data_IF_031966014983
#
_entry.id   IF_031966014983
#
_cell.length_a   1.000
_cell.length_b   1.000
_cell.length_c   1.000
_cell.angle_alpha   90.00
_cell.angle_beta   90.00
_cell.angle_gamma   90.00
#
_symmetry.space_group_name_H-M   'P 1'
#
loop_
_entity.id
_entity.type
_entity.pdbx_description
1 polymer ?
#
# COMPACT_ATOMS: atom_id res chain seq x y z
N UNK A 1 -23.03 -19.67 16.93
CA UNK A 1 -23.17 -18.55 15.37
C UNK A 1 -23.54 -17.56 16.12
N UNK A 2 -23.20 -16.16 16.43
CA UNK A 2 -23.54 -15.23 16.01
C UNK A 2 -21.98 -13.90 16.58
N UNK A 3 -21.81 -13.12 15.13
CA UNK A 3 -20.77 -12.38 15.61
C UNK A 3 -21.97 -10.84 15.23
N UNK A 4 -21.45 -10.29 16.87
CA UNK A 4 -21.89 -8.54 16.60
C UNK A 4 -21.52 -7.74 15.06
N UNK A 5 -22.35 -7.44 14.50
CA UNK A 5 -21.86 -6.36 13.18
C UNK A 5 -21.57 -5.28 14.44
N UNK A 6 -19.91 -4.66 14.17
CA UNK A 6 -19.73 -3.62 14.58
C UNK A 6 -20.67 -2.50 14.44
N UNK A 7 -21.60 -2.30 15.06
CA UNK A 7 -22.21 -0.48 14.47
C UNK A 7 -21.46 0.44 14.82
N UNK A 8 -20.86 1.33 14.13
CA UNK A 8 -19.56 2.41 14.07
C UNK A 8 -20.83 3.15 15.62
N UNK A 9 -19.65 3.13 16.40
CA UNK A 9 -20.08 4.57 17.68
C UNK A 9 -19.89 6.03 16.94
N UNK A 10 -20.95 6.61 17.68
CA UNK A 10 -21.73 7.90 17.40
C UNK A 10 -20.67 8.70 18.36
N UNK A 11 -19.76 8.33 18.79
CA UNK A 11 -19.62 8.98 20.29
C UNK A 11 -18.15 9.90 20.02
N UNK A 12 -17.05 9.26 19.18
CA UNK A 12 -16.00 9.82 19.02
C UNK A 12 -16.31 11.73 18.03
N UNK A 13 -16.01 12.77 19.06
CA UNK A 13 -15.50 13.18 17.90
C UNK A 13 -14.96 13.11 16.59
N UNK A 14 -14.97 12.78 15.39
CA UNK A 14 -14.47 12.86 14.38
C UNK A 14 -13.43 14.09 14.39
N UNK A 15 -12.43 14.22 14.86
CA UNK A 15 -11.14 15.05 15.28
C UNK A 15 -10.39 14.24 13.98
N UNK A 16 -11.16 14.58 12.77
CA UNK A 16 -10.18 14.49 12.06
C UNK A 16 -9.13 15.43 12.22
N UNK A 17 -7.60 15.33 12.72
CA UNK A 17 -6.45 15.57 13.25
C UNK A 17 -6.35 16.35 11.76
N UNK A 18 -7.17 17.72 11.33
CA UNK A 18 -6.91 18.75 10.67
C UNK A 18 -5.57 19.88 11.22
N UNK A 19 -4.59 18.99 12.02
CA UNK A 19 -3.09 19.52 11.80
C UNK A 19 -2.73 20.33 10.28
N UNK A 20 -2.74 21.49 10.53
CA UNK A 20 -2.57 22.22 9.31
C UNK A 20 -0.61 22.09 9.04
N UNK A 21 -0.31 20.46 8.15
CA UNK A 21 1.19 20.49 8.07
C UNK A 21 1.29 21.34 6.61
N UNK A 22 1.84 21.98 7.04
CA UNK A 22 1.59 23.31 5.74
C UNK A 22 3.02 22.92 5.16
N UNK A 23 3.07 22.02 4.33
CA UNK A 23 4.36 20.98 3.07
C UNK A 23 2.89 19.53 2.73
N UNK A 24 3.84 19.91 1.43
CA UNK A 24 3.39 17.78 0.82
C UNK A 24 4.27 17.33 2.12
N UNK A 25 2.70 16.08 1.87
CA UNK A 25 3.42 14.82 2.46
C UNK A 25 3.94 14.42 1.87
N UNK A 26 5.32 14.22 3.00
CA UNK A 26 5.98 13.17 2.15
C UNK A 26 6.02 11.92 1.51
N UNK A 27 6.09 11.25 0.83
CA UNK A 27 5.77 9.72 0.13
C UNK A 27 6.88 9.03 0.04
N UNK A 28 6.87 7.96 0.90
CA UNK A 28 8.23 6.84 1.29
C UNK A 28 7.98 5.46 0.36
N UNK A 29 8.72 4.69 -0.12
CA UNK A 29 8.68 3.31 -0.13
C UNK A 29 8.44 2.35 0.60
N UNK A 30 7.62 1.94 1.01
CA UNK A 30 7.35 0.80 2.27
C UNK A 30 8.42 -0.12 2.04
N UNK A 31 8.78 -0.84 0.98
CA UNK A 31 9.40 -2.20 0.56
C UNK A 31 10.66 -1.59 0.49
N UNK A 32 11.56 -0.31 0.46
CA UNK A 32 12.87 0.10 0.65
C UNK A 32 13.14 1.55 0.97
N UNK A 33 12.46 1.80 1.67
CA UNK A 33 12.31 3.18 2.17
C UNK A 33 12.76 4.17 1.33
N UNK A 34 12.56 4.12 0.07
CA UNK A 34 13.26 5.17 -0.85
C UNK A 34 12.42 6.12 -0.82
N UNK A 35 12.57 7.94 -1.18
CA UNK A 35 11.41 8.72 -1.16
C UNK A 35 10.88 8.78 -2.82
N UNK A 36 9.70 8.87 -2.58
CA UNK A 36 8.91 8.62 -4.10
C UNK A 36 8.42 10.34 -4.11
N UNK A 37 7.88 10.71 -2.92
CA UNK A 37 7.98 12.14 -3.69
C UNK A 37 8.42 12.93 -2.07
N UNK A 38 9.37 14.15 -2.43
CA UNK A 38 9.72 14.85 -1.28
C UNK A 38 8.69 15.39 -0.65
N UNK A 39 8.69 16.14 0.82
CA UNK A 39 7.35 16.18 1.51
C UNK A 39 7.96 16.46 3.16
N UNK A 40 7.16 17.20 4.08
CA UNK A 40 7.11 17.25 5.33
C UNK A 40 6.48 15.74 5.89
N UNK A 41 7.02 16.04 7.53
CA UNK A 41 6.34 14.73 8.44
C UNK A 41 5.06 15.09 8.67
N UNK A 42 3.77 14.10 8.10
CA UNK A 42 4.03 12.96 8.85
C UNK A 42 4.22 12.19 6.80
N UNK A 43 4.91 11.33 6.91
CA UNK A 43 5.09 10.89 5.65
C UNK A 43 4.03 9.19 5.12
N UNK A 44 3.38 9.30 4.24
CA UNK A 44 2.86 8.61 3.57
C UNK A 44 3.44 7.27 3.41
N UNK A 45 2.87 5.99 2.77
CA UNK A 45 3.36 5.00 2.38
C UNK A 45 3.07 4.83 0.64
N UNK A 46 3.76 4.62 -0.36
CA UNK A 46 3.24 3.81 -1.26
C UNK A 46 4.88 2.65 -1.94
N UNK A 47 4.36 2.42 -3.33
CA UNK A 47 5.24 1.51 -3.75
C UNK A 47 6.21 1.86 -4.92
N UNK A 48 7.57 2.15 -4.80
CA UNK A 48 8.51 3.08 -5.91
C UNK A 48 8.19 2.32 -7.19
N UNK A 49 8.91 2.81 -8.11
CA UNK A 49 8.29 2.13 -9.44
C UNK A 49 9.37 1.12 -9.73
N UNK A 50 10.55 1.38 -9.15
CA UNK A 50 11.68 0.04 -9.33
C UNK A 50 11.04 -0.88 -8.52
N UNK A 51 10.46 -1.15 -6.84
CA UNK A 51 10.16 -2.37 -6.48
C UNK A 51 9.18 -2.94 -7.42
N UNK A 52 8.01 -1.70 -7.59
CA UNK A 52 7.08 -2.47 -8.86
C UNK A 52 7.67 -3.11 -10.09
N UNK A 53 8.47 -2.43 -10.68
CA UNK A 53 9.11 -3.07 -11.95
C UNK A 53 9.85 -4.68 -11.52
N UNK A 54 10.62 -5.05 -10.60
CA UNK A 54 10.95 -6.21 -9.87
C UNK A 54 10.01 -7.16 -9.81
N UNK A 55 8.90 -6.63 -8.47
CA UNK A 55 7.63 -7.73 -8.61
C UNK A 55 7.06 -7.85 -9.89
N UNK A 56 6.87 -6.98 -10.98
CA UNK A 56 6.54 -7.27 -12.29
C UNK A 56 7.05 -8.38 -12.74
N UNK A 57 8.36 -8.22 -12.58
CA UNK A 57 9.31 -9.58 -13.20
C UNK A 57 9.23 -10.84 -12.84
N UNK A 58 9.52 -10.83 -11.56
CA UNK A 58 9.32 -12.32 -10.57
C UNK A 58 7.70 -12.85 -10.73
N UNK A 59 7.11 -12.37 -10.73
CA UNK A 59 5.19 -12.27 -11.34
C UNK A 59 5.52 -13.32 -12.39
N UNK A 60 5.88 -12.20 -13.49
CA UNK A 60 6.05 -12.64 -14.78
C UNK A 60 6.43 -13.94 -15.17
N UNK A 61 7.93 -14.17 -14.49
CA UNK A 61 8.98 -15.61 -14.38
C UNK A 61 8.04 -16.47 -13.55
N UNK A 62 7.09 -16.50 -12.37
CA UNK A 62 6.12 -17.56 -12.03
C UNK A 62 4.78 -17.98 -12.85
N UNK A 63 4.34 -16.53 -13.70
CA UNK A 63 3.72 -16.83 -14.90
C UNK A 63 4.34 -17.98 -15.97
N UNK A 64 4.72 -17.79 -16.62
CA UNK A 64 6.04 -18.70 -17.34
C UNK A 64 5.89 -19.69 -16.76
N UNK A 65 6.49 -20.36 -15.50
CA UNK A 65 7.04 -21.65 -15.03
C UNK A 65 5.91 -22.27 -14.53
N UNK A 66 4.49 -21.83 -14.32
CA UNK A 66 3.36 -22.73 -14.45
C UNK A 66 2.51 -22.54 -15.63
N UNK A 67 2.50 -22.11 -16.58
CA UNK A 67 1.61 -22.57 -17.74
C UNK A 67 1.97 -24.39 -18.14
N UNK A 68 3.15 -24.66 -17.88
CA UNK A 68 3.38 -26.23 -18.73
C UNK A 68 2.43 -27.23 -17.74
N UNK A 69 1.86 -26.81 -16.22
CA UNK A 69 1.18 -27.31 -15.05
C UNK A 69 -0.13 -27.43 -15.13
N UNK A 70 -0.56 -25.96 -15.97
CA UNK A 70 -1.90 -25.56 -16.41
C UNK A 70 -2.62 -26.38 -17.86
N UNK A 71 -1.37 -27.19 -18.64
CA UNK A 71 -1.24 -27.62 -19.58
C UNK A 71 -1.50 -28.81 -19.92
N UNK A 72 -1.96 -29.84 -18.81
CA UNK A 72 -2.20 -30.69 -19.06
C UNK A 72 -3.73 -31.40 -19.40
N UNK A 73 -4.30 -31.52 -20.63
CA UNK A 73 -5.16 -32.01 -21.37
C UNK A 73 -5.30 -33.55 -21.40
#
# INVERSE_FOLDING_TARGET
MNNPIMFGRKDLPNAFLTGTIDGPIQVVCGWCDSEISPGSSPASHGICPSCLCEQRKQLSTMRTSLEPLLAVE
#
